data_IF_931739034662
#
_entry.id   IF_931739034662
#
_cell.length_a   1.000
_cell.length_b   1.000
_cell.length_c   1.000
_cell.angle_alpha   90.00
_cell.angle_beta   90.00
_cell.angle_gamma   90.00
#
_symmetry.space_group_name_H-M   'P 1'
#
loop_
_entity.id
_entity.type
_entity.pdbx_description
1 polymer ?
#
# COMPACT_ATOMS: atom_id res chain seq x y z
N UNK A 1 3.14 -18.37 5.50
CA UNK A 1 2.55 -16.89 6.04
C UNK A 1 1.32 -16.60 5.26
N UNK A 2 0.07 -16.72 6.15
CA UNK A 2 -1.12 -16.49 5.47
C UNK A 2 -1.26 -14.58 5.90
N UNK A 3 -1.68 -14.06 4.95
CA UNK A 3 -2.08 -12.90 5.59
C UNK A 3 -2.71 -12.43 6.41
N UNK A 4 -3.97 -13.44 6.56
CA UNK A 4 -4.33 -12.86 7.83
C UNK A 4 -3.97 -13.14 8.80
N UNK A 5 -2.71 -13.49 9.38
CA UNK A 5 -1.70 -13.63 10.33
C UNK A 5 -0.86 -11.86 10.31
N UNK A 6 -0.40 -12.02 9.14
CA UNK A 6 -0.14 -10.39 8.70
C UNK A 6 -0.96 -9.58 9.17
N UNK A 7 -2.06 -9.53 8.94
CA UNK A 7 -3.36 -8.39 9.09
C UNK A 7 -3.21 -8.09 10.56
N UNK A 8 -3.29 -9.26 11.40
CA UNK A 8 -3.76 -9.27 12.45
C UNK A 8 -2.65 -8.76 13.78
N UNK A 9 -1.43 -8.26 12.98
CA UNK A 9 -0.01 -7.95 13.84
C UNK A 9 -0.01 -6.49 13.36
N UNK A 10 -0.51 -5.85 12.25
CA UNK A 10 -0.80 -4.63 11.37
C UNK A 10 -1.21 -3.77 12.73
N UNK A 11 -0.15 -2.50 12.38
CA UNK A 11 -0.08 -1.08 13.12
C UNK A 11 0.32 -0.16 12.78
N UNK A 12 -0.03 1.07 12.75
CA UNK A 12 0.22 2.21 12.18
C UNK A 12 1.62 2.33 12.55
N UNK A 13 2.09 1.70 11.63
CA UNK A 13 3.83 1.68 12.37
C UNK A 13 5.24 1.66 11.17
N UNK A 14 6.28 1.78 11.02
CA UNK A 14 7.31 1.29 10.25
C UNK A 14 7.59 -0.37 9.93
N UNK A 15 7.04 -1.12 11.20
CA UNK A 15 7.33 -2.44 11.34
C UNK A 15 6.82 -3.22 10.34
N UNK A 16 5.34 -2.49 10.56
CA UNK A 16 3.95 -2.92 9.75
C UNK A 16 4.37 -3.13 8.45
N UNK A 17 5.13 -1.52 8.33
CA UNK A 17 5.12 -1.73 6.47
C UNK A 17 6.23 -2.81 5.73
N UNK A 18 7.25 -3.20 6.77
CA UNK A 18 8.61 -4.17 6.62
C UNK A 18 7.66 -5.12 6.31
N UNK A 19 6.74 -6.05 7.55
CA UNK A 19 5.72 -7.22 7.47
C UNK A 19 4.91 -6.98 6.11
N UNK A 20 4.57 -6.42 5.76
CA UNK A 20 3.67 -6.71 4.22
C UNK A 20 4.59 -6.53 2.83
N UNK A 21 6.09 -5.97 3.00
CA UNK A 21 6.42 -5.75 1.83
C UNK A 21 6.96 -7.33 1.77
N UNK A 22 7.44 -7.99 2.91
CA UNK A 22 8.06 -9.51 3.18
C UNK A 22 6.61 -10.11 2.62
N UNK A 23 5.80 -10.18 3.30
CA UNK A 23 5.08 -11.11 2.77
C UNK A 23 4.51 -10.58 1.34
N UNK A 24 4.67 -9.57 0.68
CA UNK A 24 4.80 -9.63 -0.71
C UNK A 24 5.58 -9.40 -1.55
N UNK A 25 6.70 -10.02 -1.27
CA UNK A 25 8.52 -9.86 -1.70
C UNK A 25 9.22 -8.80 -2.33
N UNK A 26 8.60 -7.92 -2.05
CA UNK A 26 9.07 -6.15 -2.17
C UNK A 26 10.41 -6.05 -1.00
N UNK A 27 11.31 -4.86 -1.44
CA UNK A 27 12.37 -3.84 -0.72
C UNK A 27 11.46 -2.87 -0.62
N UNK A 28 11.70 -2.31 0.74
CA UNK A 28 11.57 -1.15 0.98
C UNK A 28 12.68 -0.43 1.00
N UNK A 29 12.20 1.34 0.72
CA UNK A 29 13.22 1.85 0.30
C UNK A 29 12.60 3.50 0.96
N UNK A 30 12.94 4.71 0.73
CA UNK A 30 13.11 5.82 0.87
C UNK A 30 12.13 6.52 -0.01
N UNK A 31 11.18 7.27 -0.04
CA UNK A 31 10.46 8.46 -1.36
C UNK A 31 11.41 8.91 -1.63
N UNK A 32 12.24 9.10 -3.26
CA UNK A 32 13.10 10.07 -3.68
C UNK A 32 12.99 10.57 -4.33
N UNK A 33 11.74 11.40 -3.94
CA UNK A 33 11.45 12.94 -3.73
C UNK A 33 11.30 13.55 -2.51
N UNK A 34 10.82 12.85 -1.54
CA UNK A 34 10.74 13.54 -0.32
C UNK A 34 11.25 12.28 0.79
N UNK A 35 13.07 12.26 1.48
CA UNK A 35 13.08 11.14 2.36
C UNK A 35 13.15 11.14 3.38
N UNK A 36 13.08 12.42 3.68
CA UNK A 36 12.01 12.73 5.22
C UNK A 36 10.72 12.58 5.54
N UNK A 37 9.68 12.22 4.28
CA UNK A 37 8.52 12.33 4.27
C UNK A 37 8.50 10.67 5.52
N UNK A 38 7.41 10.70 5.92
CA UNK A 38 6.39 9.32 5.91
C UNK A 38 6.30 8.18 5.25
N UNK A 39 6.19 8.70 3.89
CA UNK A 39 6.04 7.54 2.83
C UNK A 39 7.16 6.57 2.82
N UNK A 40 7.06 5.47 2.42
CA UNK A 40 8.07 4.22 1.90
C UNK A 40 7.48 3.98 0.80
N UNK A 41 8.65 3.28 0.01
CA UNK A 41 8.29 3.11 -1.32
C UNK A 41 8.74 1.53 -2.08
N UNK A 42 8.16 0.61 -1.90
CA UNK A 42 8.34 -0.97 -2.30
C UNK A 42 8.65 -0.76 -3.85
N UNK A 43 9.94 -1.61 -3.84
CA UNK A 43 10.66 -2.00 -4.93
C UNK A 43 10.65 -3.12 -4.93
N UNK A 44 10.30 -3.84 -6.23
CA UNK A 44 10.68 -4.98 -6.73
C UNK A 44 12.01 -5.27 -6.67
N UNK A 45 12.76 -6.69 -6.07
CA UNK A 45 13.85 -7.39 -6.24
C UNK A 45 14.44 -7.57 -7.60
N UNK A 46 13.07 -7.30 -8.63
CA UNK A 46 13.82 -8.12 -10.11
C UNK A 46 13.99 -7.01 -11.03
N UNK A 47 13.89 -5.48 -10.62
CA UNK A 47 14.48 -4.33 -10.89
C UNK A 47 15.42 -3.91 -10.49
N UNK A 48 16.51 -3.76 -11.12
CA UNK A 48 17.81 -3.27 -10.53
C UNK A 48 17.87 -1.25 -10.73
N UNK A 49 17.07 -0.97 -11.34
CA UNK A 49 17.00 0.37 -11.73
C UNK A 49 15.61 0.52 -11.04
N UNK A 50 16.11 1.62 -9.44
CA UNK A 50 14.64 1.91 -9.00
C UNK A 50 14.24 3.52 -9.84
N UNK A 51 14.11 3.32 -10.72
CA UNK A 51 13.88 4.63 -11.34
C UNK A 51 12.01 4.63 -11.48
N UNK A 52 11.31 3.52 -10.92
CA UNK A 52 9.98 3.79 -10.55
C UNK A 52 9.97 2.58 -9.18
N UNK A 53 8.83 2.99 -8.59
CA UNK A 53 8.51 1.86 -7.20
C UNK A 53 6.80 0.91 -7.89
N UNK A 54 7.14 0.20 -6.98
CA UNK A 54 5.73 -0.51 -7.24
C UNK A 54 4.66 -0.17 -6.25
N UNK A 55 4.43 0.09 -5.08
CA UNK A 55 3.78 0.89 -4.31
C UNK A 55 4.28 1.53 -3.25
N UNK A 56 3.85 3.10 -2.86
CA UNK A 56 4.00 3.80 -1.88
C UNK A 56 3.18 3.44 -0.31
N UNK A 57 3.43 3.65 0.18
CA UNK A 57 2.90 2.94 1.80
C UNK A 57 3.65 4.14 2.96
N UNK A 58 2.23 4.42 3.81
CA UNK A 58 2.70 5.20 5.15
C UNK A 58 1.45 4.54 5.93
N UNK A 59 1.74 4.76 7.33
CA UNK A 59 0.84 4.73 8.12
C UNK A 59 0.54 5.82 8.98
N UNK A 60 -1.12 5.11 9.16
CA UNK A 60 -1.99 6.46 9.24
C UNK A 60 -2.98 5.74 11.24
N UNK A 61 -2.41 6.13 11.86
CA UNK A 61 -3.07 5.89 13.01
C UNK A 61 -4.34 5.78 13.38
N UNK A 62 -5.38 6.57 13.06
CA UNK A 62 -6.95 6.65 12.95
C UNK A 62 -7.31 5.42 12.13
N UNK A 63 -6.34 5.01 10.95
CA UNK A 63 -6.91 3.45 10.52
C UNK A 63 -7.06 2.60 11.09
N UNK A 64 -8.48 1.91 10.96
CA UNK A 64 -8.52 0.65 12.04
C UNK A 64 -10.29 0.05 11.34
N UNK A 65 -10.37 -1.22 11.80
CA UNK A 65 -11.30 -1.68 11.59
C UNK A 65 -12.75 -1.05 11.51
N UNK A 66 -13.21 0.05 12.51
CA UNK A 66 -13.95 0.91 12.57
C UNK A 66 -14.29 2.30 11.95
N UNK A 67 -13.30 2.31 11.19
CA UNK A 67 -13.10 3.51 10.41
C UNK A 67 -13.99 2.82 9.34
N UNK A 68 -15.01 3.91 8.84
CA UNK A 68 -15.93 4.40 8.25
C UNK A 68 -15.43 3.90 6.23
N UNK A 69 -16.00 4.00 5.43
CA UNK A 69 -15.89 4.02 4.11
C UNK A 69 -15.60 5.62 3.89
N UNK A 70 -16.59 6.40 4.14
CA UNK A 70 -16.35 7.86 3.98
C UNK A 70 -15.06 8.53 4.49
N UNK A 71 -14.27 7.88 5.45
CA UNK A 71 -13.16 8.25 5.84
C UNK A 71 -12.11 7.81 5.09
N UNK A 72 -12.23 6.46 4.86
CA UNK A 72 -11.34 6.17 3.83
C UNK A 72 -11.12 6.32 2.48
N UNK A 73 -12.11 6.84 2.00
CA UNK A 73 -12.64 7.92 1.08
C UNK A 73 -11.53 9.32 1.02
N UNK A 74 -11.14 9.38 1.84
CA UNK A 74 -10.42 10.82 2.28
C UNK A 74 -9.14 10.93 2.38
N UNK A 75 -8.45 9.46 1.98
CA UNK A 75 -7.46 9.34 1.87
C UNK A 75 -7.07 9.19 0.56
N UNK A 76 -8.25 9.29 -0.13
CA UNK A 76 -7.36 9.15 -1.88
C UNK A 76 -7.39 10.61 -2.36
N UNK A 77 -7.44 11.48 -1.30
CA UNK A 77 -6.96 13.39 -1.49
C UNK A 77 -5.45 12.76 -1.75
N UNK A 78 -4.79 11.84 -0.17
CA UNK A 78 -3.44 12.30 -0.51
C UNK A 78 -2.68 11.46 -1.14
N UNK A 79 -3.92 10.30 -1.74
CA UNK A 79 -2.94 9.48 -3.00
C UNK A 79 -2.84 10.42 -3.94
N UNK A 80 -3.69 11.10 -4.87
CA UNK A 80 -3.21 12.19 -5.56
C UNK A 80 -2.57 13.33 -5.31
N UNK A 81 -2.37 13.90 -4.05
CA UNK A 81 -1.44 14.82 -3.61
C UNK A 81 0.18 14.10 -3.67
N UNK A 82 -0.10 12.90 -3.38
CA UNK A 82 1.57 12.34 -3.61
C UNK A 82 2.13 11.99 -5.04
N UNK A 83 0.73 11.53 -5.87
CA UNK A 83 1.57 11.21 -7.24
C UNK A 83 1.63 12.43 -7.83
N UNK A 84 0.70 13.73 -7.82
CA UNK A 84 1.17 15.00 -8.33
C UNK A 84 2.86 15.68 -7.77
N UNK A 85 3.13 14.93 -6.64
CA UNK A 85 4.37 15.50 -6.35
C UNK A 85 5.32 14.58 -6.51
N UNK A 86 5.56 13.51 -6.99
CA UNK A 86 6.23 12.75 -8.00
C UNK A 86 6.54 13.55 -8.94
N UNK A 87 5.77 14.08 -9.62
CA UNK A 87 5.74 14.53 -11.25
C UNK A 87 6.54 13.79 -11.92
N UNK A 88 7.02 14.01 -13.15
CA UNK A 88 7.20 12.60 -14.32
C UNK A 88 8.63 12.15 -13.91
N UNK A 89 9.41 13.13 -12.78
CA UNK A 89 10.55 12.16 -12.07
C UNK A 89 10.64 10.79 -11.65
N UNK A 90 9.65 10.44 -11.20
CA UNK A 90 8.87 8.77 -10.45
C UNK A 90 7.47 8.96 -10.34
N UNK A 91 7.49 7.18 -10.45
CA UNK A 91 5.90 6.76 -10.62
C UNK A 91 6.21 5.47 -9.67
N UNK A 92 4.74 5.40 -9.17
CA UNK A 92 4.53 3.89 -8.61
C UNK A 92 2.65 3.67 -8.81
N UNK A 93 2.96 2.22 -9.12
CA UNK A 93 1.46 2.00 -9.35
C UNK A 93 0.66 1.85 -8.39
N UNK A 94 0.68 1.79 -6.92
CA UNK A 94 -0.45 1.73 -6.03
C UNK A 94 0.36 2.52 -5.06
N UNK A 95 -0.90 3.25 -3.96
CA UNK A 95 -0.57 3.53 -2.94
C UNK A 95 -1.28 3.09 -1.79
N UNK A 96 -0.57 2.93 -0.56
CA UNK A 96 -1.52 2.38 0.45
C UNK A 96 -1.45 2.95 1.68
N UNK A 97 -2.44 2.75 2.21
CA UNK A 97 -2.53 3.22 3.51
C UNK A 97 -2.55 1.77 4.86
N UNK A 98 -1.42 1.48 5.50
CA UNK A 98 -1.47 1.00 7.10
C UNK A 98 -1.92 1.92 8.06
N UNK A 99 -2.81 0.65 8.58
CA UNK A 99 -3.26 1.16 10.20
C UNK A 99 -3.24 -0.31 11.11
N UNK A 100 -4.17 0.08 12.16
CA UNK A 100 -4.13 -1.50 12.97
C UNK A 100 -4.91 -2.03 12.29
N UNK A 101 -5.08 -3.19 11.99
CA UNK A 101 -5.22 -4.50 11.34
C UNK A 101 -6.13 -4.09 10.25
N UNK A 102 -5.55 -2.97 9.26
CA UNK A 102 -5.99 -2.76 8.14
C UNK A 102 -5.04 -2.05 7.51
N UNK A 103 -5.40 -2.75 5.81
CA UNK A 103 -4.71 -2.34 4.76
C UNK A 103 -5.43 -1.71 3.51
N UNK A 104 -5.21 -0.49 3.40
CA UNK A 104 -6.23 -0.09 2.26
C UNK A 104 -4.82 0.31 1.05
N UNK A 105 -5.54 -0.39 -0.51
CA UNK A 105 -4.42 0.31 -1.20
C UNK A 105 -5.51 0.61 -2.44
N UNK A 106 -4.83 1.69 -3.33
CA UNK A 106 -5.33 2.87 -4.26
C UNK A 106 -4.71 2.29 -5.59
N UNK A 107 -5.09 2.01 -6.75
CA UNK A 107 -4.48 2.39 -8.00
C UNK A 107 -3.79 3.52 -7.91
N UNK A 108 -2.34 4.18 -8.14
CA UNK A 108 -1.73 5.64 -8.15
C UNK A 108 -2.59 6.31 -9.57
N UNK A 109 -2.95 5.47 -10.63
CA UNK A 109 -3.05 5.87 -11.79
C UNK A 109 -4.83 4.96 -12.51
N UNK A 110 -5.33 6.01 -12.94
CA UNK A 110 -6.87 5.58 -13.34
C UNK A 110 -7.62 5.12 -12.48
N UNK A 111 -7.16 5.47 -11.48
CA UNK A 111 -8.07 5.41 -9.71
C UNK A 111 -9.40 6.23 -9.44
N UNK A 112 -10.25 6.10 -8.97
CA UNK A 112 -10.94 6.70 -7.85
C UNK A 112 -11.08 6.71 -6.61
N UNK A 113 -11.45 7.44 -5.27
CA UNK A 113 -12.19 7.31 -4.51
C UNK A 113 -12.75 5.67 -3.55
N UNK A 114 -13.65 5.06 -5.27
CA UNK A 114 -14.24 4.03 -4.95
C UNK A 114 -13.64 2.69 -5.22
N UNK A 115 -12.49 2.87 -6.11
CA UNK A 115 -11.65 1.74 -6.54
C UNK A 115 -10.07 1.52 -5.55
N UNK A 116 -10.20 0.31 -5.03
CA UNK A 116 -9.65 -0.16 -3.38
C UNK A 116 -9.50 -1.38 -3.25
N UNK A 117 -8.38 -1.74 -2.90
CA UNK A 117 -8.61 -3.13 -2.09
C UNK A 117 -8.69 -2.82 -0.95
N UNK A 118 -9.36 -2.88 0.46
CA UNK A 118 -9.41 -2.51 1.75
C UNK A 118 -9.68 -4.19 2.27
N UNK A 119 -8.76 -4.66 2.85
CA UNK A 119 -8.54 -5.47 4.16
C UNK A 119 -8.56 -5.38 5.01
N UNK A 120 -9.49 -6.00 5.87
CA UNK A 120 -9.35 -5.86 7.37
C UNK A 120 -10.51 -6.92 7.73
N UNK A 121 -10.18 -7.46 9.29
CA UNK A 121 -10.98 -8.65 9.53
C UNK A 121 -12.24 -9.38 8.84
N UNK A 122 -13.31 -8.36 8.60
CA UNK A 122 -14.43 -8.63 7.96
C UNK A 122 -14.07 -8.83 5.93
N UNK A 123 -12.91 -8.65 5.57
CA UNK A 123 -12.56 -8.69 3.53
C UNK A 123 -11.95 -9.57 4.07
N UNK A 124 -10.77 -9.85 4.71
CA UNK A 124 -9.94 -10.98 4.80
C UNK A 124 -10.30 -12.47 4.41
N UNK A 125 -11.28 -12.98 4.56
CA UNK A 125 -11.41 -14.12 4.30
C UNK A 125 -12.64 -14.25 3.24
N UNK A 126 -13.07 -13.26 2.40
CA UNK A 126 -13.36 -12.86 1.24
C UNK A 126 -12.55 -13.50 -0.15
N UNK A 127 -13.08 -14.72 -0.49
CA UNK A 127 -11.96 -14.96 -1.63
C UNK A 127 -11.56 -13.53 -3.11
N UNK A 128 -12.94 -12.71 -3.32
CA UNK A 128 -12.55 -11.59 -3.89
C UNK A 128 -10.73 -10.80 -3.58
N UNK A 129 -11.34 -10.44 -2.31
CA UNK A 129 -10.30 -9.69 -1.39
C UNK A 129 -9.10 -10.37 -1.66
N UNK A 130 -8.66 -11.59 -1.35
CA UNK A 130 -7.27 -12.69 -1.55
C UNK A 130 -7.21 -12.86 -2.44
N UNK A 131 -7.45 -12.50 -4.16
CA UNK A 131 -7.24 -12.82 -5.22
C UNK A 131 -6.75 -11.54 -5.50
N UNK A 132 -7.23 -10.46 -5.18
CA UNK A 132 -6.58 -8.84 -5.33
C UNK A 132 -5.16 -8.41 -4.78
N UNK A 133 -5.16 -9.24 -3.35
CA UNK A 133 -4.02 -9.41 -2.60
C UNK A 133 -2.91 -9.78 -3.45
N UNK A 134 -3.45 -11.11 -3.64
CA UNK A 134 -2.39 -12.23 -4.66
C UNK A 134 -1.92 -11.72 -6.08
N UNK A 135 -2.61 -10.82 -6.98
CA UNK A 135 -2.18 -9.95 -7.26
C UNK A 135 -1.20 -8.85 -6.95
N UNK A 136 -0.75 -8.27 -6.41
CA UNK A 136 0.20 -7.47 -5.43
C UNK A 136 1.25 -7.99 -4.98
N UNK A 137 1.33 -9.25 -5.43
CA UNK A 137 2.83 -10.09 -4.92
C UNK A 137 3.60 -9.94 -6.11
N UNK A 138 5.03 -9.87 -5.39
CA UNK A 138 6.33 -9.27 -6.46
C UNK A 138 6.09 -10.23 -7.90
N UNK A 139 5.54 -11.76 -7.49
CA UNK A 139 5.72 -12.99 -8.10
C UNK A 139 4.82 -12.92 -9.48
N UNK A 140 4.08 -11.86 -9.38
CA UNK A 140 2.31 -11.80 -10.05
C UNK A 140 2.42 -10.61 -10.77
N UNK A 141 3.04 -9.63 -10.36
CA UNK A 141 3.36 -8.65 -10.89
C UNK A 141 4.01 -8.33 -12.24
N UNK A 142 3.07 -8.25 -13.04
CA UNK A 142 3.62 -7.53 -14.82
C UNK A 142 4.65 -6.15 -14.49
N UNK A 143 5.71 -6.38 -14.89
CA UNK A 143 6.54 -5.41 -14.11
C UNK A 143 6.62 -4.13 -16.41
#
# INVERSE_FOLDING_TARGET
MEFKDVLKALKADNQSIELIAEYLGYQVGLNPVNADGDWRIYFSPRVEDKEAGVMAIRPVEELSPSTSTMEIRKLYQQVTALTESFGGSFAVSAVAFVGQQRLVVFPATAGNRDTRLDLNPDTITKNLYLDNLEQLKDANGRL
#
